data_IF_370900690268
#
_entry.id   IF_370900690268
#
_cell.length_a   1.000
_cell.length_b   1.000
_cell.length_c   1.000
_cell.angle_alpha   90.00
_cell.angle_beta   90.00
_cell.angle_gamma   90.00
#
_symmetry.space_group_name_H-M   'P 1'
#
loop_
_entity.id
_entity.type
_entity.pdbx_description
1 polymer ?
#
# COMPACT_ATOMS: atom_id res chain seq x y z
N UNK A 1 -5.67 15.80 1.31
CA UNK A 1 -4.81 14.41 1.57
C UNK A 1 -3.77 14.35 2.22
N UNK A 2 -3.12 13.70 3.43
CA UNK A 2 -1.91 13.48 3.92
C UNK A 2 -1.30 12.18 3.75
N UNK A 3 -0.04 12.24 3.54
CA UNK A 3 0.69 10.65 3.34
C UNK A 3 1.87 11.31 4.07
N UNK A 4 2.14 9.99 5.07
CA UNK A 4 3.42 9.71 5.88
C UNK A 4 4.32 8.53 5.51
N UNK A 5 5.39 8.46 5.49
CA UNK A 5 6.61 7.21 5.58
C UNK A 5 7.42 7.27 6.03
N UNK A 6 7.89 6.48 6.78
CA UNK A 6 9.03 5.91 7.35
C UNK A 6 9.60 4.45 6.81
N UNK A 7 10.88 4.75 7.12
CA UNK A 7 11.99 3.22 7.21
C UNK A 7 13.21 3.77 8.44
N UNK A 8 13.13 2.14 8.79
CA UNK A 8 14.44 2.05 9.93
C UNK A 8 15.31 0.74 9.50
N UNK A 9 16.42 1.23 9.09
CA UNK A 9 17.05 -0.31 8.90
C UNK A 9 17.67 -0.87 10.55
N UNK A 10 16.99 -2.01 10.85
CA UNK A 10 17.57 -2.64 11.88
C UNK A 10 18.68 -3.10 12.01
N UNK A 11 19.02 -4.07 10.63
CA UNK A 11 20.54 -4.60 10.42
C UNK A 11 20.86 -4.57 9.29
N UNK A 12 22.31 -5.36 8.67
CA UNK A 12 22.05 -5.03 7.16
C UNK A 12 21.78 -5.55 6.21
N UNK A 13 20.77 -6.79 6.87
CA UNK A 13 19.57 -7.47 6.32
C UNK A 13 18.44 -7.21 6.59
N UNK A 14 17.74 -6.81 7.79
CA UNK A 14 16.39 -6.17 7.82
C UNK A 14 16.03 -4.76 7.77
N UNK A 15 15.21 -4.32 7.21
CA UNK A 15 14.42 -2.95 6.67
C UNK A 15 13.29 -3.31 7.47
N UNK A 16 12.39 -2.24 8.44
CA UNK A 16 11.21 -2.33 8.80
C UNK A 16 10.47 -0.42 7.76
N UNK A 17 9.91 -0.93 7.27
CA UNK A 17 9.19 0.43 6.70
C UNK A 17 7.90 0.02 6.96
N UNK A 18 7.23 1.82 6.73
CA UNK A 18 5.76 1.97 7.31
C UNK A 18 4.87 3.30 6.60
N UNK A 19 3.93 3.25 5.95
CA UNK A 19 3.07 4.22 5.50
C UNK A 19 2.16 4.26 5.96
N UNK A 20 1.48 5.73 6.35
CA UNK A 20 0.48 6.50 6.72
C UNK A 20 -0.50 7.29 5.63
N UNK A 21 -1.53 7.00 5.33
CA UNK A 21 -2.81 7.92 4.10
C UNK A 21 -3.86 7.89 4.70
N UNK A 22 -4.05 9.29 4.28
CA UNK A 22 -5.40 9.76 4.83
C UNK A 22 -5.93 10.69 4.06
N UNK A 23 -7.42 10.27 3.54
CA UNK A 23 -8.14 10.98 2.54
C UNK A 23 -9.61 11.36 3.39
N UNK A 24 -9.61 12.94 3.83
CA UNK A 24 -11.15 13.08 4.50
C UNK A 24 -11.71 14.45 3.58
N UNK A 25 -13.10 14.34 3.37
CA UNK A 25 -13.48 14.84 2.78
C UNK A 25 -14.65 15.61 3.67
N UNK A 26 -15.24 17.02 4.02
CA UNK A 26 -16.11 17.24 4.76
C UNK A 26 -17.27 18.57 3.94
N UNK A 27 -18.38 18.20 3.84
CA UNK A 27 -19.91 18.88 3.36
C UNK A 27 -19.30 18.94 2.30
N UNK A 28 -18.53 18.05 1.46
CA UNK A 28 -18.68 17.70 0.39
C UNK A 28 -19.85 17.08 -0.52
N UNK A 29 -19.99 17.10 -1.35
CA UNK A 29 -20.92 16.57 -3.02
C UNK A 29 -20.38 14.89 -2.98
N UNK A 30 -21.11 13.89 -2.33
CA UNK A 30 -20.08 12.52 -2.62
C UNK A 30 -20.00 11.90 -4.01
N UNK A 31 -19.41 12.97 -4.84
CA UNK A 31 -19.58 12.17 -6.64
C UNK A 31 -18.09 11.15 -6.59
N UNK A 32 -17.54 11.49 -5.82
CA UNK A 32 -16.23 10.75 -5.62
C UNK A 32 -15.94 9.79 -4.82
N UNK A 33 -16.44 8.23 -5.13
CA UNK A 33 -16.42 6.93 -4.00
C UNK A 33 -15.15 6.47 -3.46
N UNK A 34 -14.38 6.65 -2.44
CA UNK A 34 -12.93 5.95 -2.08
C UNK A 34 -12.94 4.83 -1.94
N UNK A 35 -12.66 3.73 -2.77
CA UNK A 35 -12.80 2.34 -2.70
C UNK A 35 -10.73 1.92 -1.86
N UNK A 36 -11.52 0.96 -1.07
CA UNK A 36 -9.99 0.10 0.49
C UNK A 36 -9.98 -1.20 -0.25
N UNK A 37 -9.29 -0.94 -1.20
CA UNK A 37 -8.81 -2.43 -1.57
C UNK A 37 -7.22 -2.82 -1.92
N UNK A 38 -6.80 -3.55 -2.75
CA UNK A 38 -5.25 -3.92 -2.83
C UNK A 38 -4.40 -2.73 -3.64
N UNK A 39 -5.21 -1.90 -4.59
CA UNK A 39 -4.47 -0.66 -5.17
C UNK A 39 -4.26 0.34 -4.48
N UNK A 40 -5.55 0.50 -4.08
CA UNK A 40 -5.04 1.66 -2.17
C UNK A 40 -3.85 0.92 -1.14
N UNK A 41 -4.00 -0.20 -0.94
CA UNK A 41 -2.88 -0.47 0.06
C UNK A 41 -3.23 -1.41 0.88
N UNK A 42 -4.54 -1.90 0.78
CA UNK A 42 -5.14 -3.22 1.94
C UNK A 42 -5.34 -4.46 0.79
N UNK A 43 -4.00 -5.32 1.37
CA UNK A 43 -4.53 -6.64 0.27
C UNK A 43 -5.07 -7.42 1.19
N UNK A 44 -5.56 -8.39 0.55
CA UNK A 44 -6.13 -9.62 0.63
C UNK A 44 -8.14 -9.18 0.86
N UNK A 45 -8.43 -8.35 0.17
CA UNK A 45 -9.33 -7.93 -0.06
C UNK A 45 -9.90 -7.82 -1.31
N UNK A 46 -11.59 -8.38 -1.43
CA UNK A 46 -12.09 -8.20 -2.61
C UNK A 46 -11.99 -6.74 -3.28
N UNK A 47 -11.50 -6.79 -4.30
CA UNK A 47 -11.64 -4.93 -5.00
C UNK A 47 -13.06 -4.62 -5.27
N UNK A 48 -13.26 -3.52 -4.72
CA UNK A 48 -14.09 -2.58 -4.75
C UNK A 48 -15.60 -2.87 -3.46
N UNK A 49 -15.33 -3.62 -2.60
CA UNK A 49 -15.93 -4.09 -2.00
C UNK A 49 -16.47 -3.23 -0.36
N UNK A 50 -14.92 -2.69 0.02
CA UNK A 50 -15.13 -1.16 0.74
C UNK A 50 -15.13 0.01 0.81
N UNK A 51 -16.07 0.42 0.75
CA UNK A 51 -15.94 1.83 -0.13
C UNK A 51 -16.74 2.99 0.64
N UNK A 52 -16.44 4.09 0.81
CA UNK A 52 -16.60 5.66 1.56
C UNK A 52 -16.43 6.37 1.13
N UNK A 53 -17.17 7.75 1.74
CA UNK A 53 -16.53 9.03 0.89
C UNK A 53 -14.75 9.49 1.64
N UNK A 54 -14.29 8.91 2.75
CA UNK A 54 -13.26 9.13 3.46
C UNK A 54 -12.64 7.86 3.64
N UNK A 55 -11.13 8.07 4.31
CA UNK A 55 -10.18 6.88 3.59
C UNK A 55 -8.94 6.81 4.89
N UNK A 56 -8.48 5.86 5.62
CA UNK A 56 -7.42 5.96 6.12
C UNK A 56 -6.67 4.54 5.81
N UNK A 57 -5.52 4.72 5.70
CA UNK A 57 -4.73 3.09 5.31
C UNK A 57 -3.60 3.20 6.08
N UNK A 58 -2.90 2.39 6.73
CA UNK A 58 -1.74 2.20 7.32
C UNK A 58 -1.23 0.64 6.69
N UNK A 59 0.31 0.73 6.56
CA UNK A 59 1.13 -0.16 5.81
C UNK A 59 2.38 -0.47 7.26
N UNK A 60 2.41 -1.77 7.49
CA UNK A 60 3.91 -2.09 7.75
C UNK A 60 4.31 -2.91 7.30
N UNK A 61 5.55 -3.28 6.95
CA UNK A 61 6.20 -4.17 6.15
C UNK A 61 8.08 -4.63 6.46
N UNK A 62 7.81 -5.50 7.12
CA UNK A 62 9.36 -6.06 7.52
C UNK A 62 9.85 -6.94 6.54
N UNK A 63 10.94 -6.19 5.71
CA UNK A 63 11.51 -6.97 4.62
C UNK A 63 13.39 -7.46 5.11
N UNK A 64 13.33 -8.49 4.91
CA UNK A 64 14.40 -9.61 4.87
C UNK A 64 15.23 -9.56 3.56
N UNK A 65 16.67 -9.10 3.46
CA UNK A 65 17.10 -9.06 2.45
C UNK A 65 18.63 -9.62 2.46
N UNK A 66 18.51 -10.83 1.95
CA UNK A 66 20.07 -12.03 2.39
C UNK A 66 21.05 -11.89 1.74
N UNK A 67 20.99 -10.80 1.02
CA UNK A 67 21.75 -10.55 -0.11
C UNK A 67 22.36 -11.20 -1.21
N UNK A 68 21.32 -12.69 -1.25
CA UNK A 68 21.92 -13.75 -2.33
C UNK A 68 22.01 -12.79 -3.40
N UNK A 69 22.72 -13.14 -4.90
CA UNK A 69 22.77 -12.63 -5.86
C UNK A 69 23.08 -14.02 -6.57
N UNK A 70 22.44 -14.34 -7.88
CA UNK A 70 22.63 -15.05 -8.68
C UNK A 70 22.15 -14.54 -10.13
N UNK A 71 23.84 -14.51 -10.61
CA UNK A 71 24.06 -13.01 -11.95
C UNK A 71 23.75 -11.90 -11.84
N UNK A 72 22.53 -11.94 -12.38
CA UNK A 72 21.60 -10.33 -12.29
C UNK A 72 20.59 -10.02 -11.56
N UNK A 73 20.00 -11.34 -10.62
CA UNK A 73 18.76 -11.02 -9.91
C UNK A 73 19.29 -11.44 -8.52
N UNK A 74 18.91 -10.21 -7.50
CA UNK A 74 18.40 -10.32 -6.26
C UNK A 74 17.53 -11.24 -5.32
N UNK A 75 17.04 -11.26 -4.73
CA UNK A 75 16.10 -11.79 -3.77
C UNK A 75 15.69 -11.42 -2.00
N UNK A 76 14.64 -11.10 -1.80
CA UNK A 76 14.23 -10.35 -0.89
C UNK A 76 12.86 -11.46 -0.31
N UNK A 77 12.51 -11.55 1.01
CA UNK A 77 11.32 -11.70 1.47
C UNK A 77 10.29 -11.01 2.34
N UNK A 78 9.22 -10.42 2.28
CA UNK A 78 9.01 -9.54 2.92
C UNK A 78 7.88 -10.30 4.50
N UNK A 79 7.34 -9.56 5.54
CA UNK A 79 6.40 -9.68 6.09
C UNK A 79 5.48 -8.31 6.18
N UNK A 80 4.42 -8.69 5.73
CA UNK A 80 3.46 -7.42 6.12
C UNK A 80 2.38 -7.55 6.71
N UNK A 81 1.79 -5.96 7.70
CA UNK A 81 0.79 -5.75 8.15
C UNK A 81 -0.31 -4.56 7.55
N UNK A 82 -1.31 -4.74 6.83
CA UNK A 82 -2.18 -3.83 6.46
C UNK A 82 -3.49 -2.79 7.13
N UNK A 83 -3.90 -2.51 7.71
CA UNK A 83 -4.70 -2.02 8.23
C UNK A 83 -5.39 -0.65 7.50
N UNK A 84 -7.11 -0.68 7.12
CA UNK A 84 -7.45 0.55 7.05
C UNK A 84 -8.85 0.87 7.05
N UNK A 85 -9.55 1.61 6.67
CA UNK A 85 -11.04 1.56 6.87
C UNK A 85 -11.57 2.96 6.17
N UNK A 86 -12.64 3.21 5.55
CA UNK A 86 -13.58 3.85 4.81
C UNK A 86 -14.79 4.25 5.97
N UNK A 87 -15.14 5.22 5.50
CA UNK A 87 -16.43 5.58 5.90
C UNK A 87 -17.53 7.20 5.48
N UNK A 88 -18.83 6.77 5.81
CA UNK A 88 -19.38 8.27 4.70
C UNK A 88 -19.41 9.50 5.67
N UNK A 89 -19.41 10.39 5.21
CA UNK A 89 -19.34 11.51 5.75
C UNK A 89 -20.68 11.85 7.10
N UNK A 90 -20.07 12.81 8.23
CA UNK A 90 -20.81 12.31 9.20
C UNK A 90 -20.89 11.59 10.22
N UNK A 91 -20.00 10.38 9.88
CA UNK A 91 -19.75 9.00 10.61
C UNK A 91 -18.57 9.85 11.74
N UNK A 92 -18.36 9.45 12.90
CA UNK A 92 -17.60 9.76 13.38
C UNK A 92 -16.47 8.27 13.48
N UNK A 93 -15.47 8.97 13.46
CA UNK A 93 -14.12 8.06 13.29
C UNK A 93 -14.04 6.80 14.10
N UNK A 94 -14.33 6.88 15.42
CA UNK A 94 -14.47 5.72 16.38
C UNK A 94 -15.63 4.89 15.95
N UNK A 95 -16.91 5.45 15.35
CA UNK A 95 -17.48 4.17 15.13
C UNK A 95 -17.51 3.42 13.55
N UNK A 96 -16.05 3.55 13.07
CA UNK A 96 -15.78 3.24 11.93
C UNK A 96 -15.09 1.54 11.95
N UNK A 97 -15.20 0.69 11.01
CA UNK A 97 -14.93 -0.68 11.00
C UNK A 97 -13.42 -0.58 10.20
N UNK A 98 -12.85 -1.10 11.56
CA UNK A 98 -11.00 -1.40 10.80
C UNK A 98 -10.92 -2.81 10.32
N UNK A 99 -10.38 -2.62 9.20
CA UNK A 99 -10.33 -4.09 8.13
C UNK A 99 -8.80 -4.39 8.12
N UNK A 100 -8.49 -5.48 8.61
CA UNK A 100 -6.48 -5.65 8.87
C UNK A 100 -6.13 -6.63 7.95
N UNK A 101 -5.34 -6.99 7.17
CA UNK A 101 -4.67 -7.98 6.43
C UNK A 101 -3.09 -8.34 6.87
N UNK A 102 -2.75 -10.00 7.02
CA UNK A 102 -1.60 -10.07 6.71
C UNK A 102 -1.07 -11.00 5.77
N UNK A 103 0.13 -11.04 5.94
CA UNK A 103 0.79 -11.75 5.26
C UNK A 103 2.27 -11.76 4.44
N UNK A 104 2.83 -12.73 3.39
CA UNK A 104 4.47 -12.97 3.20
C UNK A 104 4.22 -12.66 1.74
N UNK A 105 4.76 -11.97 1.36
CA UNK A 105 6.08 -11.86 0.16
C UNK A 105 7.21 -12.19 -0.35
N UNK A 106 7.84 -12.07 -1.27
CA UNK A 106 8.82 -12.39 -2.14
C UNK A 106 8.99 -11.75 -3.53
N UNK A 107 9.98 -11.08 -3.47
CA UNK A 107 10.80 -10.14 -4.38
C UNK A 107 11.50 -10.55 -5.01
N UNK A 108 11.37 -10.50 -6.30
CA UNK A 108 12.35 -10.25 -6.91
C UNK A 108 13.76 -9.22 -7.50
N UNK A 109 14.57 -8.87 -7.79
CA UNK A 109 15.09 -7.95 -8.10
C UNK A 109 16.04 -7.49 -9.13
N UNK A 110 15.65 -6.83 -10.49
CA UNK A 110 16.89 -6.57 -11.46
C UNK A 110 17.70 -6.04 -11.28
N UNK A 111 19.05 -5.98 -11.05
CA UNK A 111 20.53 -5.45 -10.28
C UNK A 111 20.64 -5.00 -11.47
N UNK A 112 20.40 -4.68 -12.65
CA UNK A 112 20.82 -4.46 -13.65
C UNK A 112 20.04 -3.31 -14.57
N UNK A 113 18.77 -3.51 -13.91
CA UNK A 113 17.91 -2.11 -14.38
C UNK A 113 17.62 -1.56 -13.46
N UNK A 114 17.49 -0.10 -13.42
CA UNK A 114 16.85 1.01 -12.33
C UNK A 114 15.45 1.69 -12.07
N UNK A 115 14.93 1.91 -11.76
CA UNK A 115 13.22 2.60 -11.42
C UNK A 115 12.82 1.11 -10.32
N UNK A 116 11.60 2.06 -9.93
CA UNK A 116 10.33 1.43 -9.66
C UNK A 116 9.96 0.16 -10.18
N UNK A 117 10.13 -0.19 -11.52
CA UNK A 117 9.88 -1.33 -12.15
C UNK A 117 10.82 -2.28 -12.32
N UNK A 118 11.41 -2.23 -11.88
CA UNK A 118 12.99 -3.21 -12.02
C UNK A 118 12.60 -4.48 -10.54
N UNK A 119 11.80 -4.52 -9.90
CA UNK A 119 11.33 -5.26 -8.48
C UNK A 119 9.67 -5.88 -8.93
N UNK A 120 9.94 -7.54 -9.32
CA UNK A 120 8.67 -8.13 -9.15
C UNK A 120 8.48 -8.24 -7.45
N UNK A 121 7.38 -8.70 -7.79
CA UNK A 121 6.44 -8.78 -6.23
C UNK A 121 5.82 -9.84 -6.28
N UNK A 122 5.77 -10.99 -4.96
CA UNK A 122 4.78 -12.09 -5.36
C UNK A 122 4.03 -11.96 -3.40
N UNK A 123 3.21 -11.41 -3.64
CA UNK A 123 2.23 -11.09 -1.84
C UNK A 123 0.97 -12.32 -2.01
N UNK A 124 1.36 -13.26 -0.88
CA UNK A 124 0.45 -13.75 -0.58
C UNK A 124 -0.14 -13.42 1.07
N UNK A 125 -1.64 -12.84 0.53
CA UNK A 125 -2.58 -12.20 2.24
C UNK A 125 -3.69 -12.59 2.04
N UNK A 126 -3.98 -12.75 3.32
CA UNK A 126 -5.10 -13.39 4.15
C UNK A 126 -6.07 -11.99 5.19
N UNK A 127 -7.01 -11.83 4.64
CA UNK A 127 -8.06 -11.18 5.38
C UNK A 127 -8.24 -11.63 7.11
N UNK A 128 -8.17 -10.79 8.43
CA UNK A 128 -8.62 -11.16 9.12
C UNK A 128 -9.64 -11.21 9.95
N UNK A 129 -10.87 -10.10 8.92
CA UNK A 129 -12.18 -10.36 9.23
C UNK A 129 -12.45 -11.47 9.23
N UNK A 130 -12.55 -12.39 7.99
CA UNK A 130 -12.61 -13.68 7.88
C UNK A 130 -11.69 -14.91 8.10
N UNK A 131 -11.11 -14.56 8.37
CA UNK A 131 -9.89 -14.97 8.09
C UNK A 131 -9.65 -15.92 7.36
N UNK A 132 -10.09 -15.84 5.83
CA UNK A 132 -9.78 -16.14 4.66
C UNK A 132 -8.44 -15.74 4.02
N UNK A 133 -7.88 -16.88 3.27
CA UNK A 133 -7.15 -16.26 1.91
C UNK A 133 -7.62 -15.45 1.00
N UNK A 134 -7.04 -13.82 1.10
CA UNK A 134 -7.71 -12.99 0.11
C UNK A 134 -6.95 -12.89 -1.43
N UNK A 135 -6.06 -14.00 -1.38
CA UNK A 135 -5.21 -13.89 -3.05
C UNK A 135 -4.01 -13.65 -2.99
N UNK A 136 -3.44 -14.16 -4.04
CA UNK A 136 -2.11 -14.08 -4.75
C UNK A 136 -2.28 -12.57 -5.38
N UNK A 137 -1.24 -11.54 -4.67
CA UNK A 137 -1.06 -10.40 -5.63
C UNK A 137 0.57 -10.36 -6.72
N UNK A 138 0.14 -10.15 -7.77
CA UNK A 138 0.96 -10.29 -9.10
C UNK A 138 2.07 -9.26 -9.43
N UNK A 139 2.88 -8.26 -8.95
CA UNK A 139 2.89 -6.81 -9.99
C UNK A 139 4.27 -6.37 -9.60
N UNK A 140 4.89 -6.05 -10.76
CA UNK A 140 6.27 -5.10 -10.67
C UNK A 140 5.81 -3.71 -10.14
N UNK A 141 5.13 -3.44 -9.68
CA UNK A 141 5.05 -1.75 -9.13
C UNK A 141 5.21 -2.30 -7.31
N UNK A 142 6.42 -1.68 -6.46
CA UNK A 142 6.65 -1.29 -5.32
C UNK A 142 4.96 -0.15 -4.91
N UNK A 143 4.25 -1.43 -3.73
CA UNK A 143 2.80 -0.45 -3.28
C UNK A 143 3.24 1.13 -2.79
N UNK A 144 4.94 0.93 -1.73
CA UNK A 144 5.23 2.03 -1.84
C UNK A 144 6.84 1.64 -1.45
N UNK A 145 7.87 2.58 -1.97
CA UNK A 145 9.47 2.46 -1.90
C UNK A 145 9.98 2.91 -0.51
N UNK A 146 10.35 1.92 -0.26
CA UNK A 146 11.67 1.85 0.67
C UNK A 146 13.06 2.81 0.84
N UNK A 147 13.09 2.65 -0.76
CA UNK A 147 14.40 3.59 -1.15
C UNK A 147 14.08 4.22 -2.37
N UNK A 148 13.28 5.48 -2.73
CA UNK A 148 13.00 6.40 -3.57
C UNK A 148 13.86 7.73 -3.31
N UNK A 149 13.80 8.71 -3.95
CA UNK A 149 14.59 9.68 -3.98
C UNK A 149 13.09 10.43 -3.32
N UNK A 150 13.80 11.10 -2.24
CA UNK A 150 12.45 12.47 -1.93
C UNK A 150 12.55 13.23 -3.11
N UNK A 151 11.96 12.98 -4.41
CA UNK A 151 11.73 13.82 -5.14
C UNK A 151 10.18 14.49 -4.88
N UNK A 152 10.51 15.59 -4.61
CA UNK A 152 9.46 16.34 -4.67
C UNK A 152 8.51 16.23 -5.83
N UNK A 153 7.17 15.36 -5.31
CA UNK A 153 6.19 15.70 -6.83
C UNK A 153 4.95 16.96 -6.49
N UNK A 154 5.12 17.99 -7.00
CA UNK A 154 4.47 19.21 -7.08
C UNK A 154 2.89 17.84 -7.01
N UNK A 155 1.89 18.33 -5.69
CA UNK A 155 0.97 17.82 -5.98
C UNK A 155 0.36 18.45 -7.30
N UNK A 156 -0.52 16.85 -7.93
CA UNK A 156 -1.35 16.78 -8.61
C UNK A 156 -2.46 18.02 -8.42
N UNK A 157 -2.65 19.23 -9.33
CA UNK A 157 -3.37 19.94 -9.29
C UNK A 157 -4.94 19.70 -10.40
N UNK A 158 -5.35 18.55 -9.53
CA UNK A 158 -6.59 18.34 -10.10
C UNK A 158 -7.75 19.76 -10.43
N UNK A 159 -8.18 20.00 -11.15
CA UNK A 159 -9.67 20.60 -11.59
C UNK A 159 -8.67 21.81 -12.30
N UNK A 160 -7.71 21.13 -13.56
CA UNK A 160 -7.19 21.98 -14.60
C UNK A 160 -8.43 21.91 -15.96
N UNK A 161 -9.11 20.94 -15.85
CA UNK A 161 -10.09 20.88 -16.98
C UNK A 161 -11.34 20.04 -16.60
N UNK A 162 -12.12 20.53 -16.80
CA UNK A 162 -13.55 19.28 -16.20
C UNK A 162 -13.00 17.93 -17.36
N UNK A 163 -12.40 17.23 -16.71
CA UNK A 163 -12.33 15.44 -17.08
C UNK A 163 -13.32 15.37 -17.21
N UNK A 164 -13.96 14.73 -18.75
CA UNK A 164 -15.35 14.23 -19.51
C UNK A 164 -14.92 13.05 -19.49
N UNK A 165 -15.69 11.91 -18.59
CA UNK A 165 -15.72 10.65 -18.47
C UNK A 165 -14.31 9.70 -18.86
#
# INVERSE_FOLDING_TARGET
>A
MAHGQGHVRLSDHFVVTSRLRTQTAWNWLAYRQLVLDVESGLRGYDANRLVGDNRMIGNAEVRWFPQWKVWIAGMSAVAFWDAGTVWSQGTSIGATRWHHAIGLGLRFHNLKASGDDAIFRLDFAMNLDDKRFGGIVFTTNQLFSAFGSHSYRPPAVFGRTIDAQ
#
